data_IF_757412308043
#
_entry.id   IF_757412308043
#
_cell.length_a   1.000
_cell.length_b   1.000
_cell.length_c   1.000
_cell.angle_alpha   90.00
_cell.angle_beta   90.00
_cell.angle_gamma   90.00
#
_symmetry.space_group_name_H-M   'P 1'
#
loop_
_entity.id
_entity.type
_entity.pdbx_description
1 polymer ?
#
# COMPACT_ATOMS: atom_id res chain seq x y z
N UNK A 1 -11.30 9.34 8.00
CA UNK A 1 -10.13 9.50 7.68
C UNK A 1 -10.31 8.91 6.10
N UNK A 2 -10.03 9.83 5.09
CA UNK A 2 -10.14 8.73 3.61
C UNK A 2 -8.72 8.94 3.35
N UNK A 3 -8.28 8.14 2.76
CA UNK A 3 -6.37 7.64 2.46
C UNK A 3 -6.98 7.77 0.48
N UNK A 4 -6.37 8.66 0.00
CA UNK A 4 -6.85 9.08 -1.58
C UNK A 4 -5.05 8.29 -2.10
N UNK A 5 -4.17 8.96 -1.72
CA UNK A 5 -2.79 7.84 -2.26
C UNK A 5 -1.51 7.51 -0.97
N UNK A 6 -0.98 6.99 -1.58
CA UNK A 6 0.37 5.77 -0.56
C UNK A 6 1.27 6.16 -1.73
N UNK A 7 2.06 6.44 -1.46
CA UNK A 7 3.93 6.85 -2.23
C UNK A 7 4.73 6.14 -0.98
N UNK A 8 5.66 4.76 -1.48
CA UNK A 8 6.73 4.29 -0.63
C UNK A 8 7.97 4.61 -1.30
N UNK A 9 8.65 4.90 -0.88
CA UNK A 9 10.77 4.59 -1.26
C UNK A 9 10.96 4.00 -0.40
N UNK A 10 11.73 3.20 -0.43
CA UNK A 10 13.14 2.20 0.28
C UNK A 10 12.38 1.92 1.60
N UNK A 11 10.52 1.26 1.17
CA UNK A 11 10.21 0.55 2.62
C UNK A 11 9.70 -0.68 2.38
N UNK A 12 10.39 -1.37 3.54
CA UNK A 12 10.48 -3.05 3.62
C UNK A 12 10.42 -3.38 2.03
N UNK A 13 9.47 -4.33 1.60
CA UNK A 13 9.49 -4.86 0.37
C UNK A 13 9.31 -3.83 -0.91
N UNK A 14 9.41 -2.55 -0.70
CA UNK A 14 8.77 -1.65 -2.32
C UNK A 14 10.85 -1.00 -1.89
N UNK A 15 11.17 -1.20 -3.36
CA UNK A 15 12.35 -0.12 -3.49
C UNK A 15 11.13 1.28 -4.09
N UNK A 16 10.10 1.40 -4.60
CA UNK A 16 9.24 1.98 -5.22
C UNK A 16 7.74 1.88 -5.52
N UNK A 17 6.94 2.58 -4.89
CA UNK A 17 5.15 1.79 -5.13
C UNK A 17 4.76 3.35 -4.86
N UNK A 18 3.59 3.34 -5.82
CA UNK A 18 2.43 4.65 -5.67
C UNK A 18 1.44 3.57 -6.11
N UNK A 19 0.42 4.46 -5.07
CA UNK A 19 -0.97 3.44 -5.16
C UNK A 19 -2.41 4.80 -4.80
N UNK A 20 -3.06 4.82 -6.16
CA UNK A 20 -4.13 5.50 -5.78
C UNK A 20 -5.23 4.93 -5.19
N UNK A 21 -6.10 5.67 -4.40
CA UNK A 21 -7.45 5.05 -3.87
C UNK A 21 -8.65 6.35 -4.06
N UNK A 22 -9.51 4.76 -4.43
CA UNK A 22 -10.77 5.90 -4.96
C UNK A 22 -12.15 5.85 -3.79
N UNK A 23 -12.89 6.56 -3.28
CA UNK A 23 -13.56 6.19 -2.43
C UNK A 23 -14.25 4.58 -2.85
N UNK A 24 -14.51 4.08 -1.11
CA UNK A 24 -14.91 2.74 -1.42
C UNK A 24 -14.03 1.58 -0.55
N UNK A 25 -14.23 0.24 -1.35
CA UNK A 25 -13.68 -0.76 -0.54
C UNK A 25 -12.60 -1.32 -1.56
N UNK A 26 -11.16 -1.02 -0.71
CA UNK A 26 -10.19 -1.75 -1.51
C UNK A 26 -10.09 -3.27 -1.44
N UNK A 27 -9.50 -3.69 -2.11
CA UNK A 27 -8.87 -5.14 -2.52
C UNK A 27 -7.35 -5.39 -2.86
N UNK A 28 -6.46 -5.85 -1.96
CA UNK A 28 -5.25 -6.12 -2.02
C UNK A 28 -4.88 -7.32 -2.62
N UNK A 29 -4.45 -7.45 -3.85
CA UNK A 29 -4.20 -9.33 -4.12
C UNK A 29 -3.44 -9.31 -4.91
N UNK A 30 -2.39 -10.50 -4.74
CA UNK A 30 -0.97 -11.11 -4.66
C UNK A 30 -0.57 -12.23 -4.12
N UNK A 31 0.41 -13.10 -4.71
CA UNK A 31 0.98 -13.68 -4.08
C UNK A 31 1.81 -13.44 -2.62
N UNK A 32 1.52 -14.37 -1.47
CA UNK A 32 2.57 -14.03 -0.36
C UNK A 32 4.36 -13.22 -0.69
N UNK A 33 4.30 -12.33 -0.27
CA UNK A 33 5.59 -11.66 -0.34
C UNK A 33 5.70 -10.79 -1.22
N UNK A 34 4.70 -10.27 -1.57
CA UNK A 34 4.67 -9.11 -2.80
C UNK A 34 4.35 -7.63 -2.34
N UNK A 35 4.27 -7.70 -0.77
CA UNK A 35 4.28 -6.47 -0.08
C UNK A 35 3.02 -6.27 0.16
N UNK A 36 1.81 -6.61 -0.07
CA UNK A 36 0.59 -6.42 0.06
C UNK A 36 0.24 -5.70 2.11
N UNK A 37 0.63 -6.60 2.92
CA UNK A 37 1.22 -6.39 4.26
C UNK A 37 1.38 -5.11 4.43
N UNK A 38 2.72 -4.58 3.53
CA UNK A 38 3.78 -3.70 3.75
C UNK A 38 3.04 -2.63 3.27
N UNK A 39 2.01 -2.38 2.65
CA UNK A 39 1.32 -1.00 2.15
C UNK A 39 0.39 -0.48 2.94
N UNK A 40 -0.30 -1.65 3.77
CA UNK A 40 -0.90 -1.37 4.67
C UNK A 40 -0.48 -0.86 6.43
N UNK A 41 0.73 -1.85 6.42
CA UNK A 41 1.05 -1.39 7.76
C UNK A 41 2.13 0.35 7.51
N UNK A 42 1.75 0.54 6.25
CA UNK A 42 2.50 2.25 6.12
C UNK A 42 1.36 3.19 6.36
N UNK A 43 -0.17 2.97 6.44
CA UNK A 43 -1.13 4.15 6.78
C UNK A 43 -0.95 4.06 8.47
N UNK A 44 -0.15 3.14 9.74
CA UNK A 44 0.34 3.23 10.71
C UNK A 44 1.34 3.81 11.15
N UNK A 45 2.42 4.28 10.76
CA UNK A 45 3.12 4.79 10.83
C UNK A 45 3.21 6.02 11.19
#
# INVERSE_FOLDING_TARGET
MYVRRVELTDFRSYERVAVDFDPGVAVLVGQNGMGKTNLVEALGY
#
